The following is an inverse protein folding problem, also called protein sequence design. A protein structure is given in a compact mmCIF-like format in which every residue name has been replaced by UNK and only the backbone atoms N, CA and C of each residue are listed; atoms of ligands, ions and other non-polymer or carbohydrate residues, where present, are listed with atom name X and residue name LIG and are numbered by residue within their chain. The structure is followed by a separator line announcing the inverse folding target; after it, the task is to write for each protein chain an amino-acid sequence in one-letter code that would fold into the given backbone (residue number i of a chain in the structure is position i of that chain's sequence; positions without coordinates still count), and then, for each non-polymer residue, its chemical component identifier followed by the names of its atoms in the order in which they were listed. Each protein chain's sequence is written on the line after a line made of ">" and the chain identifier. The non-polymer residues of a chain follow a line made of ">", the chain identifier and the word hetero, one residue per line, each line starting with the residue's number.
data_IF_945950067554
#
_entry.id   IF_945950067554
#
_cell.length_a   1.000
_cell.length_b   1.000
_cell.length_c   1.000
_cell.angle_alpha   90.00
_cell.angle_beta   90.00
_cell.angle_gamma   90.00
#
_symmetry.space_group_name_H-M   'P 1'
#
loop_
_entity.id
_entity.type
_entity.pdbx_description
1 polymer ?
#
# COMPACT_ATOMS: atom_id res chain seq x y z
N UNK A 1 46.69 -47.91 -6.53
CA UNK A 1 46.08 -47.87 -8.09
C UNK A 1 44.75 -47.06 -7.79
N UNK A 2 45.06 -46.30 -9.09
CA UNK A 2 43.33 -45.17 -9.26
C UNK A 2 42.89 -44.29 -8.92
N UNK A 3 43.64 -42.56 -8.66
CA UNK A 3 43.15 -42.19 -9.92
C UNK A 3 41.38 -42.18 -10.37
N UNK A 4 41.02 -41.13 -10.64
CA UNK A 4 40.60 -40.03 -10.29
C UNK A 4 39.62 -39.26 -10.85
N UNK A 5 38.99 -37.97 -10.47
CA UNK A 5 37.58 -37.94 -11.07
C UNK A 5 37.59 -36.02 -9.87
N UNK A 6 38.28 -35.18 -10.87
CA UNK A 6 37.80 -33.86 -10.37
C UNK A 6 37.03 -32.95 -11.16
N UNK A 7 35.79 -32.20 -10.64
CA UNK A 7 35.22 -31.45 -11.43
C UNK A 7 34.76 -30.00 -10.29
N UNK A 8 35.34 -29.47 -10.97
CA UNK A 8 35.46 -27.91 -11.15
C UNK A 8 34.29 -27.38 -10.52
N UNK A 9 34.84 -26.48 -9.48
CA UNK A 9 33.67 -25.07 -9.51
C UNK A 9 34.46 -24.14 -10.42
N UNK A 10 33.62 -23.07 -10.70
CA UNK A 10 33.07 -22.16 -10.42
C UNK A 10 31.88 -21.46 -10.54
N UNK A 11 31.08 -20.48 -10.65
CA UNK A 11 31.17 -19.03 -9.90
C UNK A 11 29.98 -18.92 -9.49
N UNK A 12 29.41 -17.83 -8.08
CA UNK A 12 28.47 -17.88 -7.69
C UNK A 12 26.83 -17.47 -8.11
N UNK A 13 25.75 -17.35 -7.77
CA UNK A 13 24.86 -16.28 -7.37
C UNK A 13 23.94 -16.95 -6.08
N UNK A 14 24.04 -16.21 -4.84
CA UNK A 14 23.59 -16.15 -3.77
C UNK A 14 22.22 -16.56 -3.31
N UNK A 15 22.60 -17.96 -2.35
CA UNK A 15 21.40 -18.27 -1.52
C UNK A 15 20.66 -17.61 -1.40
N UNK A 16 19.42 -16.64 -2.09
CA UNK A 16 18.52 -15.76 -1.23
C UNK A 16 17.86 -17.21 -0.20
N UNK A 17 17.84 -16.83 0.87
CA UNK A 17 17.53 -17.02 2.39
C UNK A 17 15.82 -17.60 2.74
N UNK A 18 15.05 -17.82 2.22
CA UNK A 18 13.67 -18.18 2.25
C UNK A 18 13.97 -17.51 3.62
N UNK A 19 13.11 -16.51 4.47
CA UNK A 19 12.73 -15.95 5.26
C UNK A 19 11.50 -16.90 5.24
N UNK A 20 11.44 -17.71 6.23
CA UNK A 20 10.35 -18.65 6.91
C UNK A 20 9.68 -17.33 7.92
N UNK A 21 8.33 -16.10 7.39
CA UNK A 21 7.98 -15.39 8.03
C UNK A 21 6.61 -14.89 7.34
N UNK A 22 6.36 -15.14 6.33
CA UNK A 22 5.17 -14.32 5.78
C UNK A 22 4.09 -15.20 5.37
N UNK A 23 2.81 -15.25 6.27
CA UNK A 23 1.67 -16.59 5.68
C UNK A 23 1.26 -15.92 3.84
N UNK A 24 2.18 -16.91 2.76
CA UNK A 24 1.55 -16.91 1.59
C UNK A 24 -0.02 -17.57 1.51
N UNK A 25 -0.94 -16.31 1.85
CA UNK A 25 -2.31 -17.35 1.74
C UNK A 25 -2.72 -17.42 0.36
N UNK A 26 -2.38 -18.55 0.16
CA UNK A 26 -2.65 -19.13 -1.09
C UNK A 26 -4.25 -20.08 -1.14
N UNK A 27 -5.33 -19.61 -1.36
CA UNK A 27 -6.51 -20.40 -1.44
C UNK A 27 -7.35 -20.17 -2.71
N UNK A 28 -7.07 -19.91 -4.31
CA UNK A 28 -7.71 -19.79 -4.92
C UNK A 28 -7.67 -17.98 -5.26
N UNK A 29 -7.38 -17.18 -4.40
CA UNK A 29 -7.27 -16.25 -4.33
C UNK A 29 -5.69 -15.46 -5.04
N UNK A 30 -5.92 -14.52 -5.81
CA UNK A 30 -4.81 -13.65 -6.23
C UNK A 30 -3.86 -12.86 -4.96
N UNK A 31 -2.66 -12.64 -5.27
CA UNK A 31 -2.01 -12.41 -4.47
C UNK A 31 -2.19 -10.58 -4.31
N UNK A 32 -1.69 -10.26 -3.27
CA UNK A 32 -1.98 -8.39 -3.35
C UNK A 32 -0.95 -7.48 -4.11
N UNK A 33 0.22 -8.42 -4.75
CA UNK A 33 1.00 -7.97 -6.15
C UNK A 33 0.53 -7.75 -7.13
N UNK A 34 -0.49 -9.24 -7.51
CA UNK A 34 -0.85 -9.25 -8.81
C UNK A 34 -2.39 -8.40 -8.76
N UNK A 35 -3.45 -8.04 -7.70
CA UNK A 35 -4.40 -7.10 -7.65
C UNK A 35 -3.77 -5.82 -8.07
N UNK A 36 -2.85 -5.01 -7.04
CA UNK A 36 -2.24 -3.64 -7.31
C UNK A 36 -1.65 -4.12 -8.84
N UNK A 37 -1.17 -4.48 -9.29
CA UNK A 37 -0.72 -4.70 -11.02
C UNK A 37 -1.64 -4.53 -11.86
N UNK A 38 -3.05 -5.42 -12.20
CA UNK A 38 -4.02 -5.26 -12.53
C UNK A 38 -4.93 -3.78 -12.66
N UNK A 39 -4.98 -3.59 -10.97
CA UNK A 39 -5.44 -2.42 -10.96
C UNK A 39 -4.64 -1.15 -11.94
N UNK A 40 -3.78 -0.98 -11.65
CA UNK A 40 -3.04 -0.29 -12.22
C UNK A 40 -2.65 0.13 -13.81
N UNK A 41 -3.24 -1.23 -14.08
CA UNK A 41 -2.98 -1.42 -16.12
C UNK A 41 -4.65 -0.57 -16.73
N UNK A 42 -5.50 -0.27 -15.50
CA UNK A 42 -7.15 0.03 -15.10
C UNK A 42 -6.96 1.41 -16.23
N UNK A 43 -7.73 1.97 -16.86
CA UNK A 43 -7.83 3.74 -16.93
C UNK A 43 -8.11 4.55 -15.68
N UNK A 44 -7.66 5.41 -16.00
CA UNK A 44 -7.94 6.67 -14.49
C UNK A 44 -9.38 6.55 -13.45
N UNK A 45 -10.28 6.62 -14.93
CA UNK A 45 -11.83 6.30 -14.08
C UNK A 45 -12.12 5.49 -13.42
N UNK A 46 -11.60 4.16 -14.20
CA UNK A 46 -12.04 2.84 -13.22
C UNK A 46 -11.16 2.68 -12.24
N UNK A 47 -9.74 3.39 -12.02
CA UNK A 47 -8.78 3.03 -10.80
C UNK A 47 -10.19 4.48 -9.70
N UNK A 48 -10.56 5.29 -9.85
CA UNK A 48 -10.91 6.15 -8.87
C UNK A 48 -12.33 5.08 -8.37
N UNK A 49 -13.16 4.52 -9.22
CA UNK A 49 -14.18 3.54 -9.17
C UNK A 49 -14.00 2.58 -7.85
N UNK A 50 -12.40 2.19 -8.23
CA UNK A 50 -12.17 1.12 -7.49
C UNK A 50 -11.89 1.47 -6.54
N UNK A 51 -11.18 2.67 -6.19
CA UNK A 51 -10.40 3.64 -4.73
C UNK A 51 -11.91 3.81 -3.96
N UNK A 52 -13.21 4.49 -4.58
CA UNK A 52 -14.25 4.59 -4.19
C UNK A 52 -15.01 3.66 -3.52
N UNK A 53 -15.17 2.74 -3.87
CA UNK A 53 -15.40 1.03 -4.07
C UNK A 53 -15.09 0.31 -2.39
N UNK A 54 -13.43 0.40 -2.39
CA UNK A 54 -12.89 -0.07 -1.54
C UNK A 54 -12.45 1.09 -0.07
N UNK A 55 -12.69 2.44 -0.20
CA UNK A 55 -13.73 3.64 0.81
C UNK A 55 -14.40 3.38 1.65
N UNK A 56 -15.62 2.93 0.70
CA UNK A 56 -17.37 2.68 0.89
C UNK A 56 -17.14 1.47 1.94
N UNK A 57 -16.46 0.35 0.95
CA UNK A 57 -15.70 -0.94 1.74
C UNK A 57 -15.79 -0.49 3.70
N UNK A 58 -14.90 0.56 3.78
CA UNK A 58 -14.49 1.01 5.19
C UNK A 58 -14.85 1.14 5.85
N UNK A 59 -16.47 2.07 6.09
CA UNK A 59 -17.23 2.46 6.41
C UNK A 59 -17.54 2.47 7.75
N UNK A 60 -17.42 1.25 8.58
CA UNK A 60 -17.15 0.96 9.98
C UNK A 60 -15.81 1.25 10.37
N UNK A 61 -15.63 2.81 10.74
CA UNK A 61 -14.35 3.30 11.67
C UNK A 61 -14.18 1.97 12.99
N UNK A 62 -15.09 1.52 13.50
CA UNK A 62 -15.01 1.09 14.90
C UNK A 62 -14.79 -0.22 14.74
N UNK A 63 -14.69 -1.05 13.11
CA UNK A 63 -14.55 -2.26 12.93
C UNK A 63 -12.91 -2.16 13.25
N UNK A 64 -12.24 -1.42 12.44
CA UNK A 64 -10.75 -0.90 12.14
C UNK A 64 -9.58 -1.25 13.90
N UNK A 65 -8.78 -2.05 13.47
CA UNK A 65 -7.66 -2.28 14.83
C UNK A 65 -6.80 -1.23 15.13
N UNK A 66 -7.86 0.12 15.67
CA UNK A 66 -6.59 1.09 15.71
C UNK A 66 -6.86 1.15 17.65
N UNK A 67 -5.43 1.36 17.65
CA UNK A 67 -5.33 2.12 19.14
C UNK A 67 -5.93 2.87 20.06
N UNK A 68 -6.60 2.87 20.84
CA UNK A 68 -7.43 3.69 21.23
C UNK A 68 -6.86 5.00 21.65
N UNK A 69 -5.69 5.64 21.87
CA UNK A 69 -4.61 6.67 21.13
C UNK A 69 -4.80 7.26 19.63
N UNK A 70 -5.23 6.23 18.93
CA UNK A 70 -5.51 7.03 17.39
C UNK A 70 -6.80 7.61 17.49
N UNK A 71 -7.83 6.47 17.86
CA UNK A 71 -9.23 7.08 17.87
C UNK A 71 -9.19 8.26 18.82
N UNK A 72 -8.75 8.62 19.45
CA UNK A 72 -8.99 10.28 20.82
C UNK A 72 -8.53 10.83 20.05
N UNK A 73 -7.59 10.76 19.09
CA UNK A 73 -6.59 12.14 18.11
C UNK A 73 -7.28 12.46 17.23
N UNK A 74 -8.38 11.32 16.59
CA UNK A 74 -9.24 11.41 15.60
C UNK A 74 -10.24 12.04 15.65
N UNK A 75 -10.77 11.83 16.78
CA UNK A 75 -12.03 12.26 17.29
C UNK A 75 -11.86 13.96 17.70
N UNK A 76 -10.54 14.22 18.51
CA UNK A 76 -10.15 15.21 18.75
C UNK A 76 -10.28 16.49 17.44
N UNK A 77 -9.34 16.09 16.64
CA UNK A 77 -9.12 16.73 15.10
C UNK A 77 -10.41 17.04 14.43
N UNK A 78 -10.84 15.47 14.46
CA UNK A 78 -11.92 16.11 13.65
C UNK A 78 -13.74 16.86 14.38
N UNK A 79 -13.32 17.01 16.05
CA UNK A 79 -14.47 17.89 16.06
C UNK A 79 -13.43 19.27 16.25
N UNK A 80 -12.43 19.44 16.06
CA UNK A 80 -11.68 20.81 15.74
C UNK A 80 -12.23 21.47 14.05
N UNK A 81 -12.56 20.30 13.36
CA UNK A 81 -12.66 20.43 11.47
C UNK A 81 -13.85 20.98 11.56
N UNK A 82 -15.34 20.89 12.91
CA UNK A 82 -16.57 21.20 12.33
C UNK A 82 -16.59 23.29 12.37
N UNK A 83 -16.04 23.13 11.26
CA UNK A 83 -15.98 24.69 11.02
C UNK A 83 -15.44 25.60 9.77
N UNK A 84 -14.54 25.03 9.50
CA UNK A 84 -13.73 25.23 8.24
C UNK A 84 -14.56 25.21 7.27
N UNK A 85 -15.43 26.26 6.43
CA UNK A 85 -15.71 25.85 5.27
C UNK A 85 -14.39 25.79 4.37
N UNK A 86 -14.14 24.57 3.63
CA UNK A 86 -13.41 23.53 2.97
C UNK A 86 -12.92 24.96 1.89
N UNK A 87 -11.49 25.05 2.04
CA UNK A 87 -11.02 25.99 0.86
C UNK A 87 -11.07 25.33 -0.78
N UNK A 88 -10.78 26.05 -1.77
CA UNK A 88 -10.90 25.73 -3.13
C UNK A 88 -9.72 25.04 -3.05
N UNK A 89 -9.37 24.01 -3.86
CA UNK A 89 -8.65 23.31 -4.38
C UNK A 89 -6.96 23.94 -5.22
N UNK A 90 -7.85 25.05 -5.93
CA UNK A 90 -7.14 25.47 -6.37
C UNK A 90 -6.42 27.07 -5.63
N UNK A 91 -6.57 27.75 -4.87
CA UNK A 91 -6.35 28.36 -3.94
C UNK A 91 -5.25 27.66 -3.20
N UNK A 92 -5.40 26.39 -2.43
CA UNK A 92 -4.77 25.47 -1.61
C UNK A 92 -3.65 25.23 -2.46
N UNK A 93 -3.53 24.97 -3.58
CA UNK A 93 -2.51 23.96 -4.51
C UNK A 93 -1.17 26.23 -4.88
N UNK A 94 -2.12 26.98 -4.95
CA UNK A 94 -0.93 28.20 -5.12
C UNK A 94 -0.39 28.51 -4.04
N UNK A 95 -0.94 28.31 -2.62
CA UNK A 95 -0.55 28.75 -1.79
C UNK A 95 0.78 27.94 -0.85
N UNK A 96 0.43 26.59 -1.69
CA UNK A 96 1.75 25.28 -1.35
C UNK A 96 2.52 25.00 -2.20
N UNK A 97 2.36 25.58 -3.44
CA UNK A 97 2.99 25.28 -4.61
C UNK A 97 3.10 26.53 -5.82
N UNK A 98 3.66 27.49 -5.32
CA UNK A 98 3.51 28.71 -5.67
C UNK A 98 4.39 28.51 -6.86
N UNK A 99 4.13 28.85 -7.62
CA UNK A 99 5.08 28.66 -9.26
C UNK A 99 6.77 29.42 -9.31
N UNK A 100 7.14 28.83 -9.06
CA UNK A 100 8.51 28.97 -8.82
C UNK A 100 9.45 29.81 -10.42
N UNK A 101 9.07 30.67 -10.51
CA UNK A 101 9.54 31.60 -11.40
C UNK A 101 10.99 31.16 -11.81
#
# INVERSE_FOLDING_TARGET
>A
MSSRAVILRPHGSRAGVVRLGEPSFILGAMTKIEIQRQIMTLPEVERLEIADAVWASLADPDTLPLPRWQRDLLDERLADSVGEEGRDWEDVKAEIWPAHR
#
